data_IF_727929986752
#
_entry.id   IF_727929986752
#
_cell.length_a   1.000
_cell.length_b   1.000
_cell.length_c   1.000
_cell.angle_alpha   90.00
_cell.angle_beta   90.00
_cell.angle_gamma   90.00
#
_symmetry.space_group_name_H-M   'P 1'
#
loop_
_entity.id
_entity.type
_entity.pdbx_description
1 polymer ?
#
# COMPACT_ATOMS: atom_id res chain seq x y z
N UNK A 1 2.66 -19.03 -8.13
CA UNK A 1 2.27 -18.15 -7.42
C UNK A 1 2.92 -17.07 -8.27
N UNK A 2 2.45 -16.42 -8.74
CA UNK A 2 2.56 -14.97 -10.16
C UNK A 2 3.06 -14.04 -8.94
N UNK A 3 4.36 -14.02 -9.19
CA UNK A 3 5.55 -12.85 -8.75
C UNK A 3 5.45 -11.53 -9.64
N UNK A 4 4.77 -10.71 -8.85
CA UNK A 4 4.61 -8.88 -9.01
C UNK A 4 5.92 -8.13 -8.53
N UNK A 5 6.57 -7.60 -9.57
CA UNK A 5 7.98 -6.38 -9.43
C UNK A 5 7.48 -5.37 -8.71
N UNK A 6 7.69 -4.53 -8.41
CA UNK A 6 7.55 -3.22 -8.32
C UNK A 6 8.65 -2.55 -8.68
N UNK A 7 8.14 -1.58 -9.36
CA UNK A 7 9.11 -0.31 -10.11
C UNK A 7 10.37 -0.27 -9.35
N UNK A 8 12.13 0.23 -9.55
CA UNK A 8 12.90 0.35 -8.86
C UNK A 8 12.73 1.75 -7.78
N UNK A 9 11.62 2.74 -8.73
CA UNK A 9 11.85 4.10 -8.00
C UNK A 9 10.47 4.42 -7.40
N UNK A 10 9.52 3.73 -7.70
CA UNK A 10 8.74 3.32 -6.79
C UNK A 10 9.10 2.80 -5.62
N UNK A 11 9.78 1.06 -5.51
CA UNK A 11 10.21 0.56 -4.20
C UNK A 11 11.03 1.60 -3.26
N UNK A 12 12.22 2.71 -3.66
CA UNK A 12 12.34 3.74 -3.32
C UNK A 12 11.97 5.28 -2.37
N UNK A 13 10.85 5.57 -3.49
CA UNK A 13 9.55 6.12 -2.68
C UNK A 13 9.13 5.65 -1.74
N UNK A 14 8.56 4.47 -1.59
CA UNK A 14 8.02 3.41 -0.63
C UNK A 14 8.59 3.72 0.54
N UNK A 15 10.40 3.03 0.71
CA UNK A 15 11.29 3.47 1.23
C UNK A 15 11.51 4.70 2.17
N UNK A 16 11.61 5.70 1.43
CA UNK A 16 11.75 7.31 2.13
C UNK A 16 10.47 7.23 2.04
N UNK A 17 8.72 7.41 1.96
CA UNK A 17 7.90 7.50 2.58
C UNK A 17 7.89 6.85 3.82
N UNK A 18 7.98 5.78 4.34
CA UNK A 18 7.82 4.70 5.43
C UNK A 18 9.19 5.26 6.59
N UNK A 19 10.44 6.00 6.44
CA UNK A 19 11.44 5.99 7.07
C UNK A 19 10.75 7.67 7.91
N UNK A 20 9.75 8.32 7.23
CA UNK A 20 8.78 9.51 8.11
C UNK A 20 8.53 8.90 9.48
N UNK A 21 9.13 9.56 10.65
CA UNK A 21 8.98 9.42 11.80
C UNK A 21 7.62 8.57 11.61
N UNK A 22 6.70 9.50 11.66
CA UNK A 22 4.92 9.55 11.84
C UNK A 22 4.69 8.07 11.33
N UNK A 23 5.33 7.40 10.23
CA UNK A 23 4.57 6.29 9.08
C UNK A 23 5.73 5.30 9.52
N UNK A 24 6.90 5.43 10.17
CA UNK A 24 7.25 3.96 10.89
C UNK A 24 6.70 3.33 11.57
N UNK A 25 5.78 3.76 12.16
CA UNK A 25 4.98 3.09 13.51
C UNK A 25 3.83 2.39 13.01
N UNK A 26 3.33 2.83 11.88
CA UNK A 26 2.14 2.61 10.97
C UNK A 26 2.41 1.54 10.08
N UNK A 27 3.84 2.03 9.28
CA UNK A 27 4.22 0.59 8.21
C UNK A 27 5.29 0.32 8.86
N UNK A 28 5.80 -0.87 9.27
CA UNK A 28 7.03 -1.41 10.07
C UNK A 28 7.98 -1.71 8.95
N UNK A 29 7.56 -2.33 7.80
CA UNK A 29 8.28 -2.74 6.85
C UNK A 29 7.20 -2.58 5.36
N UNK A 30 7.89 -2.59 4.21
CA UNK A 30 7.73 -2.60 3.00
C UNK A 30 6.25 -3.09 2.46
N UNK A 31 6.62 -4.56 2.82
CA UNK A 31 5.47 -5.85 2.86
C UNK A 31 4.21 -5.44 4.32
N UNK A 32 4.66 -4.43 5.15
CA UNK A 32 3.10 -4.17 5.83
C UNK A 32 2.70 -2.90 5.40
N UNK A 33 3.45 -1.88 4.80
CA UNK A 33 2.67 -0.98 3.66
C UNK A 33 1.92 -1.64 2.58
N UNK A 34 2.35 -2.09 2.02
CA UNK A 34 1.84 -2.85 0.61
C UNK A 34 0.27 -3.25 1.17
N UNK A 35 0.58 -4.55 1.92
CA UNK A 35 -0.69 -5.07 2.75
C UNK A 35 -1.71 -3.81 2.78
N UNK A 36 -1.17 -2.90 3.58
CA UNK A 36 -2.63 -2.32 4.36
C UNK A 36 -3.29 -0.97 3.39
N UNK A 37 -2.22 -0.37 1.99
CA UNK A 37 -2.76 0.33 1.22
C UNK A 37 -3.49 -0.33 -0.23
N UNK A 38 -2.69 -1.36 -0.70
CA UNK A 38 -3.81 -2.61 -1.52
C UNK A 38 -5.20 -2.80 -0.75
N UNK A 39 -5.01 -3.02 0.61
CA UNK A 39 -6.40 -3.58 1.06
C UNK A 39 -7.34 -2.29 1.27
N UNK A 40 -6.65 -1.27 2.03
CA UNK A 40 -7.22 0.11 1.81
C UNK A 40 -8.38 0.62 0.29
N UNK A 41 -7.26 0.56 -0.93
CA UNK A 41 -8.22 0.76 -2.25
C UNK A 41 -8.99 -0.69 -2.41
N UNK A 42 -8.64 -1.61 -2.28
CA UNK A 42 -9.67 -2.34 -2.53
C UNK A 42 -11.17 -2.55 -2.01
N UNK A 43 -10.85 -2.03 -0.75
CA UNK A 43 -12.19 -1.89 -0.33
C UNK A 43 -13.05 -0.65 -0.20
N UNK A 44 -12.30 0.69 -0.87
CA UNK A 44 -13.16 1.74 -1.63
C UNK A 44 -13.40 1.18 -2.87
N UNK A 45 -12.75 0.44 -3.11
CA UNK A 45 -13.69 0.03 -4.79
C UNK A 45 -14.46 -0.52 -4.26
N UNK A 46 -14.71 -1.73 -3.55
CA UNK A 46 -15.96 -2.75 -3.47
C UNK A 46 -17.04 -1.39 -3.42
N UNK A 47 -16.94 -0.93 -2.42
CA UNK A 47 -17.41 0.89 -1.55
C UNK A 47 -18.37 0.72 -2.79
N UNK A 48 -17.30 1.48 -3.54
CA UNK A 48 -17.60 2.29 -4.90
C UNK A 48 -18.51 1.89 -5.51
N UNK A 49 -18.58 0.13 -6.09
CA UNK A 49 -19.56 -1.01 -6.43
C UNK A 49 -20.50 -0.86 -6.00
N UNK A 50 -20.46 -0.88 -4.20
CA UNK A 50 -22.00 -0.97 -3.88
C UNK A 50 -22.51 0.16 -3.34
N UNK A 51 -22.62 1.77 -3.65
CA UNK A 51 -23.24 2.40 -3.54
C UNK A 51 -23.84 2.92 -4.72
N UNK A 52 -23.70 2.43 -6.65
CA UNK A 52 -24.22 2.03 -7.42
C UNK A 52 -25.71 1.69 -7.80
N UNK A 53 -26.15 1.05 -6.30
CA UNK A 53 -26.98 0.23 -6.38
C UNK A 53 -28.52 0.47 -5.78
#
# INVERSE_FOLDING_TARGET
MGVVRIDDSLEKEIGAFIKKEENRFRYPSKTAFLNVVIHEHLSSLKKQKKGKG
#
